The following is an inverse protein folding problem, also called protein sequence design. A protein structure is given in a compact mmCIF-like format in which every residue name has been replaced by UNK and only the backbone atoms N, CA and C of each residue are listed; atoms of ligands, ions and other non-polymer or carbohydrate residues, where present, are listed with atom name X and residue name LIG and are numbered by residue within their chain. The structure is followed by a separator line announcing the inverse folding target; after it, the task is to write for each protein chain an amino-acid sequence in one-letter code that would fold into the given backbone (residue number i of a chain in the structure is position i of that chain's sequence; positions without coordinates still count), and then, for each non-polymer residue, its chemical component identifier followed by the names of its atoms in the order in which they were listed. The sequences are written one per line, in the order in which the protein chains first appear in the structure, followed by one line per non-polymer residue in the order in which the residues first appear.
data_IF_442418076630
#
_entry.id   IF_442418076630
#
_cell.length_a   1.000
_cell.length_b   1.000
_cell.length_c   1.000
_cell.angle_alpha   90.00
_cell.angle_beta   90.00
_cell.angle_gamma   90.00
#
_symmetry.space_group_name_H-M   'P 1'
#
loop_
_entity.id
_entity.type
_entity.pdbx_description
1 polymer ?
#
# COMPACT_ATOMS: atom_id res chain seq x y z
N UNK A 1 -11.95 38.21 -14.91
CA UNK A 1 -12.19 37.61 -16.33
C UNK A 1 -12.25 36.22 -16.72
N UNK A 2 -13.48 36.15 -17.57
CA UNK A 2 -13.07 34.39 -17.92
C UNK A 2 -11.77 34.24 -18.39
N UNK A 3 -11.47 35.07 -19.02
CA UNK A 3 -10.14 35.31 -19.90
C UNK A 3 -8.91 34.62 -18.79
N UNK A 4 -8.66 35.19 -17.89
CA UNK A 4 -7.78 34.53 -16.40
C UNK A 4 -8.39 33.58 -16.19
N UNK A 5 -9.23 32.86 -16.21
CA UNK A 5 -9.44 31.34 -15.82
C UNK A 5 -9.54 30.42 -16.66
N UNK A 6 -9.08 30.75 -18.57
CA UNK A 6 -9.44 29.56 -19.35
C UNK A 6 -7.48 30.11 -19.39
N UNK A 7 -7.18 30.69 -19.04
CA UNK A 7 -5.17 30.48 -18.76
C UNK A 7 -5.13 29.61 -17.53
N UNK A 8 -5.39 29.76 -16.51
CA UNK A 8 -5.48 28.90 -15.80
C UNK A 8 -5.82 27.44 -15.11
N UNK A 9 -7.28 27.14 -16.29
CA UNK A 9 -6.96 26.17 -16.59
C UNK A 9 -6.54 25.23 -17.62
N UNK A 10 -5.73 25.63 -18.32
CA UNK A 10 -5.05 25.52 -19.45
C UNK A 10 -3.80 25.14 -18.93
N UNK A 11 -3.30 26.04 -18.19
CA UNK A 11 -1.28 25.93 -16.97
C UNK A 11 -1.72 24.81 -15.90
N UNK A 12 -2.84 24.89 -14.87
CA UNK A 12 -2.94 24.67 -13.87
C UNK A 12 -3.26 22.71 -13.74
N UNK A 13 -2.27 22.34 -14.15
CA UNK A 13 -2.57 20.41 -14.90
C UNK A 13 -3.11 19.80 -13.32
N UNK A 14 -3.44 20.56 -11.92
CA UNK A 14 -3.68 19.93 -10.64
C UNK A 14 -4.86 19.98 -10.68
N UNK A 15 -5.93 21.15 -10.20
CA UNK A 15 -6.75 21.11 -10.09
C UNK A 15 -7.48 21.79 -10.92
N UNK A 16 -6.72 22.22 -12.16
CA UNK A 16 -7.71 22.77 -13.59
C UNK A 16 -7.75 24.69 -13.35
N UNK A 17 -7.74 25.00 -12.48
CA UNK A 17 -7.77 26.86 -12.52
C UNK A 17 -8.50 26.47 -11.11
N UNK A 18 -9.17 25.62 -10.28
CA UNK A 18 -10.04 25.56 -8.93
C UNK A 18 -8.96 26.01 -7.90
N UNK A 19 -9.52 27.56 -7.62
CA UNK A 19 -8.18 28.21 -6.82
C UNK A 19 -8.97 28.02 -5.01
N UNK A 20 -10.32 27.62 -5.35
CA UNK A 20 -10.59 26.87 -4.08
C UNK A 20 -9.90 25.63 -3.21
N UNK A 21 -9.63 24.56 -4.34
CA UNK A 21 -9.06 24.01 -4.08
C UNK A 21 -7.57 24.06 -3.68
N UNK A 22 -7.15 24.78 -4.09
CA UNK A 22 -5.61 25.34 -3.90
C UNK A 22 -5.69 26.36 -2.59
N UNK A 23 -6.19 26.63 -2.20
CA UNK A 23 -6.91 27.35 -0.94
C UNK A 23 -7.20 26.64 0.30
N UNK A 24 -7.88 25.38 -0.38
CA UNK A 24 -8.00 24.02 0.59
C UNK A 24 -6.48 23.19 1.29
N UNK A 25 -5.62 23.31 -0.05
CA UNK A 25 -4.27 22.85 -0.11
C UNK A 25 -3.03 23.86 1.05
N UNK A 26 -3.61 24.83 0.92
CA UNK A 26 -2.99 25.69 1.77
C UNK A 26 -2.83 26.10 2.87
N UNK A 27 -4.42 25.77 3.60
CA UNK A 27 -4.65 25.43 4.64
C UNK A 27 -4.74 24.35 5.22
N UNK A 28 -4.34 23.07 4.52
CA UNK A 28 -3.66 22.04 5.15
C UNK A 28 -2.62 22.09 5.01
N UNK A 29 -1.67 22.48 4.59
CA UNK A 29 -0.12 22.90 4.73
C UNK A 29 -0.05 23.01 6.15
N UNK A 30 -0.56 24.32 6.27
CA UNK A 30 -0.42 25.13 7.41
C UNK A 30 -1.16 24.47 8.82
N UNK A 31 -2.06 23.16 8.93
CA UNK A 31 -2.50 22.17 9.27
C UNK A 31 -1.29 21.57 9.98
N UNK A 32 -0.18 20.91 8.51
CA UNK A 32 1.02 20.33 8.75
C UNK A 32 2.04 20.79 9.70
N UNK A 33 1.76 22.22 8.96
CA UNK A 33 3.34 22.87 9.84
C UNK A 33 2.21 23.14 11.43
N UNK A 34 1.93 23.28 11.86
CA UNK A 34 1.12 23.43 13.00
C UNK A 34 1.32 21.96 13.87
N UNK A 35 1.17 20.73 13.18
CA UNK A 35 1.62 19.51 13.45
C UNK A 35 3.18 19.84 13.93
N UNK A 36 3.61 19.99 12.89
CA UNK A 36 5.53 19.86 13.61
C UNK A 36 5.49 21.09 14.59
N UNK A 37 4.87 22.25 14.75
CA UNK A 37 5.03 23.39 15.72
C UNK A 37 4.68 22.67 17.32
N UNK A 38 4.20 21.99 17.34
CA UNK A 38 3.40 21.41 18.64
C UNK A 38 4.25 20.87 19.60
N UNK A 39 5.42 20.28 19.87
CA UNK A 39 6.30 20.60 20.74
C UNK A 39 7.10 21.33 21.19
N UNK A 40 6.94 22.53 19.81
CA UNK A 40 7.87 23.56 20.44
C UNK A 40 7.05 25.10 21.06
N UNK A 41 5.57 25.04 20.13
CA UNK A 41 5.16 25.97 20.87
C UNK A 41 3.52 25.57 20.91
N UNK A 42 2.91 24.92 21.50
CA UNK A 42 1.56 24.48 21.47
C UNK A 42 0.35 25.43 21.58
N UNK A 43 0.40 26.37 21.82
CA UNK A 43 -0.43 27.17 21.84
C UNK A 43 -0.93 28.26 20.59
N UNK A 44 0.45 28.48 20.00
CA UNK A 44 0.60 28.74 18.09
C UNK A 44 0.20 27.49 17.40
N UNK A 45 0.47 26.40 17.82
CA UNK A 45 0.16 25.32 17.38
C UNK A 45 -2.11 25.47 17.13
N UNK A 46 -2.41 25.37 18.35
CA UNK A 46 -3.33 25.40 19.08
C UNK A 46 -4.84 26.47 18.14
N UNK A 47 -3.60 27.90 17.94
CA UNK A 47 -4.30 29.30 17.58
C UNK A 47 -4.54 28.41 15.39
N UNK A 48 -3.51 28.18 15.03
CA UNK A 48 -3.33 27.89 13.27
C UNK A 48 -4.47 26.94 13.38
N UNK A 49 -4.51 26.08 14.00
CA UNK A 49 -5.36 24.43 13.83
C UNK A 49 -7.04 25.29 13.86
N UNK A 50 -7.02 26.14 14.91
CA UNK A 50 -8.32 26.25 14.87
C UNK A 50 -8.73 27.87 14.19
N UNK A 51 -7.48 28.43 13.00
CA UNK A 51 -7.96 29.48 11.85
C UNK A 51 -8.10 28.90 10.87
N UNK A 52 -7.11 27.39 11.21
CA UNK A 52 -7.65 26.13 9.53
C UNK A 52 -8.59 26.05 9.20
N UNK A 53 -8.88 25.37 10.67
CA UNK A 53 -10.45 24.58 10.38
C UNK A 53 -11.56 25.19 10.27
N UNK A 54 -11.75 26.54 11.04
CA UNK A 54 -12.64 27.66 10.92
C UNK A 54 -13.44 28.22 9.18
N UNK A 55 -11.85 27.88 8.90
CA UNK A 55 -11.43 29.10 7.66
C UNK A 55 -12.37 28.68 6.43
N UNK A 56 -13.89 29.43 5.95
CA UNK A 56 -14.65 29.29 5.16
C UNK A 56 -14.17 28.65 3.82
N UNK A 57 -12.89 28.49 3.36
CA UNK A 57 -12.37 28.07 2.17
C UNK A 57 -12.55 26.44 2.54
N UNK A 58 -12.20 26.16 3.87
CA UNK A 58 -12.32 24.73 4.51
C UNK A 58 -10.62 23.93 4.10
N UNK A 59 -10.82 22.87 4.01
CA UNK A 59 -9.24 21.81 4.61
C UNK A 59 -9.55 21.19 3.21
N UNK A 60 -8.54 20.02 2.77
CA UNK A 60 -8.54 19.07 2.09
C UNK A 60 -9.41 17.91 3.28
N UNK A 61 -10.38 17.59 2.82
CA UNK A 61 -11.35 16.93 3.70
C UNK A 61 -11.96 15.60 2.54
N UNK A 62 -11.85 15.42 1.76
CA UNK A 62 -12.10 14.29 0.96
C UNK A 62 -10.69 14.26 -0.19
N UNK A 63 -11.04 13.17 -1.00
CA UNK A 63 -9.94 12.53 -1.59
C UNK A 63 -10.24 12.96 -3.26
N UNK A 64 -11.48 13.72 -3.27
CA UNK A 64 -11.83 15.00 -4.23
C UNK A 64 -11.00 15.84 -4.35
N UNK A 65 -10.20 16.10 -3.24
CA UNK A 65 -9.38 17.74 -3.09
C UNK A 65 -8.07 17.14 -3.06
N UNK A 66 -7.71 15.79 -2.79
CA UNK A 66 -6.37 15.67 -2.85
C UNK A 66 -5.47 16.12 -3.90
N UNK A 67 -4.27 16.39 -3.14
CA UNK A 67 -3.15 16.83 -4.39
C UNK A 67 -2.63 15.59 -4.93
N UNK A 68 -2.76 15.17 -5.89
CA UNK A 68 -2.46 13.98 -6.93
C UNK A 68 -1.82 14.14 -7.97
N UNK A 69 -0.46 13.63 -8.28
CA UNK A 69 0.11 14.88 -9.54
C UNK A 69 0.54 13.10 -10.66
N UNK A 70 0.35 13.70 -11.70
CA UNK A 70 0.75 12.85 -13.04
C UNK A 70 2.66 13.50 -13.13
N UNK A 71 3.13 12.66 -12.99
CA UNK A 71 4.57 12.57 -12.84
C UNK A 71 5.24 12.32 -14.52
N UNK A 72 4.08 12.32 -15.65
CA UNK A 72 4.70 11.73 -16.72
C UNK A 72 4.90 9.95 -17.03
N UNK A 73 5.41 9.86 -17.77
CA UNK A 73 6.03 8.18 -18.49
C UNK A 73 7.76 8.50 -17.41
N UNK A 74 7.56 7.43 -16.99
CA UNK A 74 8.98 6.64 -16.43
C UNK A 74 9.85 6.98 -17.40
N UNK A 75 11.20 7.60 -17.30
CA UNK A 75 12.29 7.41 -17.61
C UNK A 75 13.37 6.55 -16.91
N UNK A 76 14.10 5.96 -17.58
CA UNK A 76 14.82 5.32 -17.12
C UNK A 76 16.24 5.79 -16.37
N UNK A 77 16.34 7.39 -16.78
CA UNK A 77 17.36 8.07 -16.14
C UNK A 77 17.00 8.88 -15.13
N UNK A 78 15.74 8.13 -14.82
CA UNK A 78 15.08 8.88 -13.36
C UNK A 78 16.14 8.19 -12.38
N UNK A 79 17.33 8.49 -11.45
CA UNK A 79 17.49 7.69 -10.69
C UNK A 79 16.87 7.95 -9.21
N UNK A 80 15.70 7.06 -9.58
CA UNK A 80 14.73 6.94 -7.65
C UNK A 80 15.68 6.31 -6.87
N UNK A 81 16.22 6.84 -5.71
CA UNK A 81 16.24 6.45 -4.86
C UNK A 81 15.92 4.96 -3.75
N UNK A 82 14.21 5.33 -4.13
CA UNK A 82 13.81 3.68 -3.72
C UNK A 82 14.22 2.76 -4.68
N UNK A 83 15.14 1.98 -3.75
CA UNK A 83 15.48 0.94 -4.14
C UNK A 83 14.47 0.02 -4.08
N UNK A 84 13.98 -1.52 -4.60
CA UNK A 84 13.51 -2.52 -4.22
C UNK A 84 14.25 -2.72 -2.89
N UNK A 85 13.03 -2.44 -1.84
CA UNK A 85 13.33 -3.10 -0.54
C UNK A 85 11.99 -4.43 -0.46
N UNK A 86 12.28 -5.45 0.57
CA UNK A 86 11.79 -6.34 1.03
C UNK A 86 10.91 -5.93 2.13
N UNK A 87 9.38 -6.28 2.86
CA UNK A 87 9.01 -5.56 3.15
C UNK A 87 9.67 -5.90 4.86
N UNK A 88 9.74 -5.37 5.66
CA UNK A 88 9.75 -5.99 7.36
C UNK A 88 8.58 -6.65 7.57
N UNK A 89 8.71 -8.17 8.57
CA UNK A 89 7.82 -8.90 9.40
C UNK A 89 6.78 -8.22 9.82
N UNK A 90 6.90 -6.91 10.61
CA UNK A 90 6.32 -6.40 11.79
C UNK A 90 5.52 -5.83 10.96
N UNK A 91 5.87 -4.76 9.74
CA UNK A 91 4.49 -4.18 8.74
C UNK A 91 3.87 -5.50 8.20
N UNK A 92 4.08 -5.91 7.29
CA UNK A 92 3.75 -7.42 6.63
C UNK A 92 2.73 -7.81 7.67
N UNK A 93 2.72 -8.25 8.71
CA UNK A 93 1.62 -9.46 9.88
C UNK A 93 1.35 -8.08 10.45
N UNK A 94 1.57 -6.89 10.51
CA UNK A 94 0.01 -6.16 10.74
C UNK A 94 -0.92 -5.19 9.64
N UNK A 95 -0.40 -5.29 8.77
CA UNK A 95 -0.97 -5.14 7.56
C UNK A 95 -2.34 -6.73 7.01
N UNK A 96 -0.90 -7.69 6.71
CA UNK A 96 -1.90 -9.26 7.17
C UNK A 96 -2.95 -9.22 8.25
N UNK A 97 -2.61 -9.24 9.25
CA UNK A 97 -3.73 -10.19 9.99
C UNK A 97 -4.88 -8.60 10.51
N UNK A 98 -4.87 -7.42 9.98
CA UNK A 98 -5.76 -6.51 10.30
C UNK A 98 -6.65 -6.30 8.69
N UNK A 99 -6.18 -7.24 7.96
CA UNK A 99 -6.72 -7.01 6.38
C UNK A 99 -6.82 -5.78 5.69
N UNK A 100 -5.40 -5.18 6.04
CA UNK A 100 -5.60 -3.43 5.13
C UNK A 100 -5.24 -3.84 3.79
N UNK A 101 -6.41 -2.90 3.35
CA UNK A 101 -5.85 -3.11 2.34
C UNK A 101 -4.90 -2.30 1.28
N UNK A 102 -4.82 -1.57 1.96
CA UNK A 102 -2.81 -0.65 1.97
C UNK A 102 -1.93 -1.81 1.37
N UNK A 103 -2.05 -2.59 2.29
CA UNK A 103 -0.91 -4.00 1.99
C UNK A 103 -1.12 -4.46 0.25
N UNK A 104 -2.13 -4.08 -0.57
CA UNK A 104 -1.95 -4.82 -1.65
C UNK A 104 -1.52 -3.80 -2.80
N UNK A 105 -1.25 -2.56 -2.23
CA UNK A 105 -1.08 -1.59 -3.39
C UNK A 105 0.35 -1.15 -2.98
N UNK A 106 1.00 -1.59 -1.60
CA UNK A 106 2.48 -1.04 -1.09
C UNK A 106 3.24 -2.42 -1.32
N UNK A 107 2.83 -3.57 -1.53
CA UNK A 107 3.86 -4.70 -2.13
C UNK A 107 2.63 -5.72 -2.73
N UNK A 108 3.99 -6.25 -3.81
CA UNK A 108 3.93 -7.48 -4.74
C UNK A 108 3.55 -8.73 -3.97
N UNK A 109 2.82 -9.42 -4.23
CA UNK A 109 2.83 -10.60 -3.55
C UNK A 109 4.04 -11.62 -3.89
N UNK A 110 3.94 -12.36 -3.17
CA UNK A 110 5.06 -13.55 -3.11
C UNK A 110 5.27 -14.36 -5.02
N UNK A 111 6.33 -14.76 -5.71
CA UNK A 111 6.50 -15.22 -6.59
C UNK A 111 5.30 -16.94 -6.66
N UNK A 112 4.73 -17.57 -5.26
CA UNK A 112 4.41 -18.66 -5.42
C UNK A 112 2.80 -18.39 -5.45
N UNK A 113 2.69 -18.05 -6.41
CA UNK A 113 1.04 -18.41 -7.35
C UNK A 113 0.65 -20.45 -7.12
N UNK A 114 -0.72 -20.27 -7.48
CA UNK A 114 -1.19 -21.43 -7.18
C UNK A 114 -1.21 -22.75 -8.30
N UNK A 115 -0.36 -21.89 -9.63
CA UNK A 115 1.09 -22.93 -10.72
C UNK A 115 1.95 -23.34 -10.30
N UNK A 116 3.02 -22.34 -9.87
CA UNK A 116 4.23 -22.36 -9.01
C UNK A 116 3.91 -23.49 -7.81
N UNK A 117 3.05 -23.19 -6.97
CA UNK A 117 2.77 -24.22 -5.88
C UNK A 117 2.62 -25.77 -6.46
N UNK A 118 1.56 -25.91 -7.54
CA UNK A 118 1.33 -27.12 -8.25
C UNK A 118 2.53 -27.35 -8.81
N UNK A 119 4.00 -26.86 -9.63
CA UNK A 119 5.02 -27.52 -10.28
C UNK A 119 5.92 -27.56 -8.85
N UNK A 120 5.92 -27.32 -7.67
CA UNK A 120 6.52 -27.81 -6.59
C UNK A 120 6.00 -29.16 -5.93
N UNK A 121 5.06 -29.54 -6.24
CA UNK A 121 4.01 -30.54 -5.87
C UNK A 121 4.56 -31.60 -7.09
N UNK A 122 4.38 -31.20 -8.52
CA UNK A 122 4.74 -31.97 -9.61
C UNK A 122 6.11 -32.57 -9.64
N UNK A 123 7.46 -31.33 -8.93
CA UNK A 123 8.61 -31.42 -9.00
C UNK A 123 9.18 -32.86 -7.39
N UNK A 124 8.08 -32.60 -6.79
CA UNK A 124 8.40 -33.41 -5.63
C UNK A 124 9.60 -32.40 -4.61
N UNK A 125 9.19 -31.06 -4.62
CA UNK A 125 10.71 -29.92 -4.37
C UNK A 125 9.66 -29.52 -3.09
N UNK A 126 10.51 -29.19 -2.00
CA UNK A 126 9.93 -28.67 -0.52
C UNK A 126 9.78 -27.36 -0.80
N UNK A 127 9.07 -26.40 -0.70
CA UNK A 127 8.49 -24.98 -0.20
C UNK A 127 8.81 -24.65 1.04
N UNK A 128 9.25 -23.42 1.08
CA UNK A 128 9.17 -22.57 2.78
C UNK A 128 8.34 -22.73 3.39
N UNK A 129 8.63 -23.23 4.71
CA UNK A 129 7.47 -23.49 5.66
C UNK A 129 6.14 -22.92 5.83
N UNK A 130 6.94 -21.28 5.66
CA UNK A 130 5.64 -19.93 5.77
C UNK A 130 4.34 -20.41 4.38
N UNK A 131 5.59 -20.53 3.19
CA UNK A 131 4.05 -20.90 2.48
C UNK A 131 3.56 -21.69 2.49
N UNK A 132 4.32 -23.25 2.48
CA UNK A 132 3.90 -24.27 2.70
C UNK A 132 2.32 -24.57 3.89
N UNK A 133 2.75 -24.00 4.86
CA UNK A 133 1.26 -23.84 5.73
C UNK A 133 -0.15 -23.01 5.48
N UNK A 134 0.14 -22.29 4.58
CA UNK A 134 -1.35 -21.66 4.09
C UNK A 134 -1.90 -22.78 2.71
N UNK A 135 -1.16 -23.68 2.35
CA UNK A 135 -1.65 -24.41 1.19
C UNK A 135 -2.12 -25.34 1.47
N UNK A 136 -3.31 -25.30 1.34
CA UNK A 136 -4.70 -26.46 1.15
C UNK A 136 -4.45 -27.13 -0.30
N UNK A 137 -4.06 -29.20 0.21
CA UNK A 137 -4.34 -29.71 -1.21
C UNK A 137 -5.38 -31.07 -0.91
N UNK A 138 -5.39 -31.84 -2.08
CA UNK A 138 -5.79 -32.25 -2.07
C UNK A 138 -5.43 -34.05 -2.84
N UNK A 139 -5.81 -35.29 -3.28
CA UNK A 139 -5.64 -36.25 -3.44
C UNK A 139 -6.21 -36.54 -4.62
N UNK A 140 -5.35 -36.03 -6.10
CA UNK A 140 -6.19 -36.66 -7.52
C UNK A 140 -5.69 -37.72 -7.77
N UNK A 141 -6.31 -38.54 -8.58
CA UNK A 141 -5.91 -39.77 -9.81
C UNK A 141 -4.34 -40.05 -8.78
N UNK A 142 -3.79 -40.17 -7.56
CA UNK A 142 -2.76 -40.50 -6.96
C UNK A 142 -1.59 -39.40 -6.93
N UNK A 143 -2.00 -38.16 -7.21
CA UNK A 143 -1.39 -36.93 -7.27
C UNK A 143 -1.51 -36.07 -6.11
N UNK A 144 -0.53 -35.28 -5.40
CA UNK A 144 -1.18 -33.86 -4.45
C UNK A 144 -1.40 -32.47 -5.30
N UNK A 145 -2.45 -32.36 -5.62
CA UNK A 145 -2.83 -31.52 -6.49
C UNK A 145 -3.26 -29.70 -5.30
N UNK A 146 -2.95 -28.98 -5.83
CA UNK A 146 -3.22 -27.56 -5.00
C UNK A 146 -4.61 -27.94 -5.12
N UNK A 147 -5.46 -27.10 -4.57
CA UNK A 147 -7.03 -26.92 -4.28
C UNK A 147 -7.42 -25.80 -3.76
N UNK A 148 -6.50 -24.83 -2.94
CA UNK A 148 -7.59 -23.53 -2.25
C UNK A 148 -6.29 -23.47 -1.24
N UNK A 149 -6.32 -21.60 -1.25
CA UNK A 149 -5.24 -21.22 -0.30
C UNK A 149 -6.22 -21.27 1.25
N UNK A 150 -4.90 -21.51 2.22
CA UNK A 150 -5.78 -21.40 3.65
C UNK A 150 -5.12 -20.26 4.23
N UNK A 151 -5.15 -20.04 5.79
CA UNK A 151 -4.41 -19.08 6.70
C UNK A 151 -5.63 -17.51 6.20
N UNK A 152 -5.10 -16.42 6.02
CA UNK A 152 -5.72 -15.24 5.84
C UNK A 152 -6.59 -15.38 4.21
N UNK A 153 -6.75 -16.36 3.01
CA UNK A 153 -7.00 -16.45 1.77
C UNK A 153 -6.35 -15.29 0.94
N UNK A 154 -6.67 -15.18 -0.22
CA UNK A 154 -6.65 -14.15 -1.08
C UNK A 154 -7.60 -13.22 -0.84
N UNK A 155 -6.86 -12.13 -1.35
CA UNK A 155 -5.80 -11.59 -1.58
C UNK A 155 -4.98 -11.44 -0.72
N UNK A 156 -4.88 -11.80 0.69
CA UNK A 156 -3.82 -11.39 2.08
C UNK A 156 -2.69 -12.52 2.20
N UNK A 157 -2.53 -13.67 1.66
CA UNK A 157 -2.19 -15.22 1.66
C UNK A 157 -0.57 -14.93 1.21
N UNK A 158 0.01 -14.11 0.26
CA UNK A 158 1.06 -14.18 -0.19
C UNK A 158 1.89 -13.03 -0.22
N UNK A 159 2.02 -12.43 0.89
CA UNK A 159 2.39 -11.15 1.46
C UNK A 159 3.18 -12.23 2.66
N UNK A 160 5.02 -11.92 2.15
CA UNK A 160 5.85 -12.22 3.65
C UNK A 160 6.72 -11.32 3.66
N UNK A 161 7.18 -10.59 5.06
CA UNK A 161 8.04 -9.66 5.37
C UNK A 161 8.99 -10.45 6.23
N UNK A 162 10.53 -10.29 5.98
CA UNK A 162 11.70 -10.33 6.56
C UNK A 162 11.48 -9.80 7.89
N UNK A 163 12.01 -10.94 8.70
CA UNK A 163 12.22 -10.68 9.93
C UNK A 163 13.81 -9.90 10.35
N UNK A 164 13.42 -8.65 11.16
CA UNK A 164 14.42 -7.52 11.26
C UNK A 164 15.41 -7.74 11.86
N UNK A 165 15.66 -8.89 12.47
CA UNK A 165 16.99 -9.64 13.02
C UNK A 165 17.83 -9.77 12.50
N UNK A 166 17.11 -10.06 11.05
CA UNK A 166 18.21 -10.40 9.83
C UNK A 166 18.93 -9.44 9.48
N UNK A 167 20.46 -9.71 9.61
CA UNK A 167 21.75 -8.60 9.49
C UNK A 167 22.72 -9.07 8.21
N UNK A 168 23.15 -8.10 8.00
CA UNK A 168 24.09 -8.29 6.78
C UNK A 168 24.70 -9.75 6.61
N UNK A 169 25.61 -10.64 6.06
CA UNK A 169 25.86 -11.81 6.56
C UNK A 169 24.91 -13.15 7.25
N UNK A 170 23.98 -12.81 7.66
CA UNK A 170 23.17 -14.10 8.62
C UNK A 170 22.30 -14.40 7.29
N UNK A 171 22.33 -14.77 6.34
CA UNK A 171 21.79 -15.21 5.15
C UNK A 171 21.70 -16.93 4.98
N UNK A 172 22.25 -16.95 5.73
CA UNK A 172 22.71 -18.76 5.61
C UNK A 172 21.90 -19.71 7.19
N UNK A 173 21.85 -18.35 8.24
CA UNK A 173 20.67 -18.50 9.05
C UNK A 173 18.99 -19.02 8.84
N UNK A 174 19.17 -18.08 7.82
CA UNK A 174 17.01 -17.76 7.20
C UNK A 174 16.83 -18.52 5.68
N UNK A 175 17.42 -19.66 5.98
CA UNK A 175 17.00 -20.13 4.52
C UNK A 175 15.44 -20.44 3.92
N UNK A 176 14.62 -20.18 4.68
CA UNK A 176 13.46 -20.24 4.75
C UNK A 176 12.51 -18.61 3.79
N UNK A 177 14.05 -17.65 4.16
CA UNK A 177 13.56 -16.35 3.33
C UNK A 177 14.69 -16.28 2.06
N UNK A 178 15.82 -16.96 2.42
CA UNK A 178 17.15 -16.88 1.28
C UNK A 178 16.83 -18.30 0.96
N UNK A 179 17.91 -17.79 -0.58
CA UNK A 179 18.71 -19.39 -1.32
C UNK A 179 19.58 -19.13 -1.17
N UNK A 180 20.75 -19.19 -0.28
CA UNK A 180 22.32 -18.72 -0.53
C UNK A 180 22.63 -19.81 -1.26
N UNK A 181 22.51 -21.15 -1.60
CA UNK A 181 23.01 -22.19 -2.74
C UNK A 181 22.56 -22.10 -3.63
N UNK A 182 20.92 -21.35 -3.92
CA UNK A 182 20.78 -21.42 -5.01
C UNK A 182 19.82 -22.50 -5.93
N UNK A 183 19.60 -23.29 -5.18
CA UNK A 183 19.11 -24.65 -5.13
C UNK A 183 17.47 -25.01 -4.20
N UNK A 184 17.45 -24.10 -3.09
CA UNK A 184 16.13 -24.61 -2.46
C UNK A 184 14.76 -23.86 -3.19
N UNK A 185 14.47 -22.75 -3.33
CA UNK A 185 13.87 -21.99 -4.35
C UNK A 185 13.75 -22.52 -5.31
N UNK A 186 13.99 -23.23 -6.01
CA UNK A 186 14.11 -23.58 -7.93
C UNK A 186 13.42 -24.55 -7.96
N UNK A 187 12.82 -24.27 -9.43
CA UNK A 187 12.37 -25.36 -10.06
C UNK A 187 12.91 -25.55 -11.66
N UNK A 188 12.59 -26.52 -12.24
CA UNK A 188 13.42 -26.99 -13.48
C UNK A 188 11.80 -27.23 -14.67
N UNK A 189 12.16 -26.53 -15.86
CA UNK A 189 11.57 -26.73 -16.49
C UNK A 189 11.87 -28.45 -17.58
N UNK A 190 10.62 -28.90 -18.32
CA UNK A 190 11.18 -30.07 -19.01
C UNK A 190 12.26 -30.55 -19.81
N UNK A 191 13.04 -28.50 -20.24
CA UNK A 191 14.31 -29.01 -21.12
C UNK A 191 15.72 -28.87 -19.78
N UNK A 192 15.06 -29.07 -18.62
CA UNK A 192 16.51 -28.64 -17.50
C UNK A 192 16.76 -27.43 -16.91
N UNK A 193 16.07 -26.21 -17.67
CA UNK A 193 16.43 -24.94 -17.32
C UNK A 193 15.89 -24.68 -16.08
N UNK A 194 17.09 -23.93 -15.15
CA UNK A 194 16.18 -23.37 -13.85
C UNK A 194 15.82 -22.10 -13.39
N UNK A 195 14.91 -21.97 -12.86
CA UNK A 195 14.13 -20.82 -12.17
C UNK A 195 13.93 -21.10 -10.77
N UNK A 196 14.15 -19.87 -10.62
CA UNK A 196 13.94 -19.14 -8.92
C UNK A 196 13.02 -18.36 -8.75
N UNK A 197 12.20 -18.70 -7.38
CA UNK A 197 11.06 -17.68 -6.84
C UNK A 197 11.54 -17.40 -5.83
N UNK A 198 11.00 -16.39 -5.04
CA UNK A 198 11.21 -15.78 -4.05
C UNK A 198 10.07 -15.45 -3.04
N UNK A 199 10.49 -16.37 -1.88
CA UNK A 199 9.07 -16.36 -1.20
C UNK A 199 8.66 -14.99 -0.13
N UNK A 200 9.62 -14.17 -0.67
CA UNK A 200 9.39 -12.72 0.27
C UNK A 200 8.56 -11.59 -0.20
N UNK A 201 8.12 -10.53 -0.07
CA UNK A 201 7.39 -9.39 -0.59
C UNK A 201 8.17 -8.19 -0.32
N UNK A 202 8.15 -8.01 -1.83
CA UNK A 202 8.99 -6.86 -2.51
C UNK A 202 8.17 -5.84 -2.47
N UNK A 203 8.22 -4.04 -2.32
CA UNK A 203 7.76 -2.98 -2.46
C UNK A 203 7.30 -2.63 -3.71
N UNK A 204 6.01 -2.99 -3.91
CA UNK A 204 5.12 -2.50 -5.73
C UNK A 204 6.26 -1.39 -6.55
N UNK A 205 6.83 -1.61 -7.43
CA UNK A 205 7.38 -0.45 -7.94
C UNK A 205 6.84 -0.18 -8.73
N UNK A 206 5.54 0.01 -9.46
CA UNK A 206 4.66 0.98 -10.01
C UNK A 206 4.14 1.71 -8.91
N UNK A 207 4.21 1.81 -8.01
CA UNK A 207 3.56 2.37 -7.09
C UNK A 207 4.40 4.03 -6.62
N UNK A 208 6.08 3.88 -7.20
CA UNK A 208 6.83 4.56 -6.17
C UNK A 208 7.40 4.89 -7.41
N UNK A 209 8.06 4.35 -8.33
CA UNK A 209 8.36 4.29 -10.31
C UNK A 209 7.70 4.73 -10.71
N UNK A 210 6.42 3.97 -11.27
CA UNK A 210 6.20 3.87 -12.63
C UNK A 210 6.61 3.01 -13.26
N UNK A 211 7.23 1.98 -12.81
CA UNK A 211 8.27 0.68 -13.24
C UNK A 211 6.94 -0.17 -14.33
N UNK A 212 6.98 -0.62 -15.21
CA UNK A 212 6.04 -0.51 -16.19
C UNK A 212 6.43 -2.20 -16.68
N UNK A 213 7.61 -2.31 -16.55
CA UNK A 213 8.43 -3.58 -17.12
C UNK A 213 8.14 -4.84 -15.89
N UNK A 214 6.34 -5.51 -15.94
CA UNK A 214 6.48 -6.72 -14.57
C UNK A 214 6.34 -7.90 -15.40
N UNK A 215 7.18 -8.54 -14.80
CA UNK A 215 7.12 -10.06 -15.55
C UNK A 215 6.04 -11.29 -14.13
N UNK A 216 5.34 -11.83 -14.23
CA UNK A 216 4.71 -12.53 -13.39
C UNK A 216 5.22 -13.87 -13.20
N UNK A 217 5.70 -14.63 -11.88
CA UNK A 217 6.39 -15.39 -11.57
C UNK A 217 5.29 -16.70 -12.27
N UNK A 218 5.56 -16.99 -12.62
CA UNK A 218 4.83 -19.03 -13.71
C UNK A 218 5.37 -20.41 -13.63
N UNK A 219 4.96 -21.32 -13.44
CA UNK A 219 6.01 -22.22 -13.22
C UNK A 219 6.63 -22.31 -14.63
N UNK A 220 7.43 -23.26 -14.39
CA UNK A 220 8.84 -22.89 -15.39
C UNK A 220 8.33 -23.13 -16.91
N UNK A 221 7.74 -24.12 -17.24
CA UNK A 221 6.87 -24.00 -18.61
C UNK A 221 5.79 -23.04 -19.02
N UNK A 222 5.52 -21.70 -18.27
CA UNK A 222 4.73 -21.07 -18.87
C UNK A 222 5.71 -19.75 -18.64
N UNK A 223 4.91 -19.49 -19.88
CA UNK A 223 5.51 -18.08 -20.96
C UNK A 223 4.33 -17.44 -19.51
N UNK A 224 5.83 -15.96 -19.40
CA UNK A 224 5.44 -15.03 -18.31
C UNK A 224 4.67 -13.90 -19.24
N UNK A 225 4.06 -12.93 -18.45
CA UNK A 225 3.40 -12.23 -18.79
C UNK A 225 4.09 -10.83 -18.51
N UNK A 226 4.08 -10.15 -19.83
CA UNK A 226 5.05 -8.79 -19.14
C UNK A 226 4.21 -7.27 -19.62
N UNK A 227 4.06 -6.62 -19.01
CA UNK A 227 3.87 -5.47 -19.29
C UNK A 227 4.63 -4.60 -19.87
N UNK A 228 4.56 -4.08 -21.32
CA UNK A 228 6.05 -3.02 -21.52
C UNK A 228 5.36 -1.91 -21.78
N UNK A 229 4.18 -1.59 -21.99
CA UNK A 229 3.23 -0.51 -21.93
C UNK A 229 3.81 0.98 -21.09
N UNK A 230 3.85 1.86 -21.48
CA UNK A 230 4.37 3.30 -20.63
C UNK A 230 3.30 3.96 -21.06
N UNK A 231 2.94 4.29 -18.97
CA UNK A 231 1.98 4.83 -18.88
C UNK A 231 2.29 6.37 -18.49
N UNK A 232 1.83 7.37 -17.81
CA UNK A 232 1.92 8.47 -16.96
C UNK A 232 1.55 7.39 -15.66
N UNK A 233 2.41 8.43 -14.68
CA UNK A 233 1.83 7.67 -13.28
C UNK A 233 2.17 8.62 -12.21
N UNK A 234 1.24 8.33 -11.11
CA UNK A 234 0.96 8.97 -10.34
C UNK A 234 1.11 9.01 -9.28
N UNK A 235 1.30 10.25 -8.22
CA UNK A 235 1.83 10.27 -6.52
C UNK A 235 0.83 10.90 -5.76
N UNK A 236 0.35 10.69 -4.99
CA UNK A 236 0.15 11.53 -4.20
C UNK A 236 0.87 12.42 -2.91
N UNK A 237 0.84 13.72 -3.07
CA UNK A 237 1.39 14.49 -2.46
C UNK A 237 0.76 15.28 -1.07
N UNK A 238 -0.33 14.99 -1.08
CA UNK A 238 -1.18 15.75 0.05
C UNK A 238 -2.12 15.31 0.04
N UNK A 239 -2.49 14.30 1.14
CA UNK A 239 -4.19 14.11 1.22
C UNK A 239 -5.69 14.44 1.99
N UNK A 240 -6.60 13.97 1.99
CA UNK A 240 -7.47 14.24 3.35
C UNK A 240 -7.16 13.27 4.07
N UNK A 241 -6.56 11.99 3.92
CA UNK A 241 -5.98 11.52 5.28
C UNK A 241 -5.55 12.06 6.05
N UNK A 242 -3.76 12.68 5.33
CA UNK A 242 -3.31 13.48 5.96
C UNK A 242 -4.10 14.87 7.10
N UNK A 243 -5.03 15.59 6.76
CA UNK A 243 -5.39 16.37 7.03
C UNK A 243 -6.39 15.86 8.24
N UNK A 244 -7.15 14.61 7.60
CA UNK A 244 -7.72 13.75 9.11
C UNK A 244 -7.17 13.56 10.14
N UNK A 245 -6.07 12.81 9.84
CA UNK A 245 -4.95 12.27 11.03
C UNK A 245 -4.13 13.30 11.79
N UNK A 246 -4.19 14.87 10.97
CA UNK A 246 -3.87 15.70 12.15
C UNK A 246 -4.63 16.37 12.70
N UNK A 247 -6.03 16.62 12.40
CA UNK A 247 -7.74 16.80 13.35
C UNK A 247 -7.54 15.53 14.02
N UNK A 248 -7.48 14.74 13.70
CA UNK A 248 -7.72 13.34 15.21
C UNK A 248 -6.43 13.90 16.06
N UNK A 249 -5.06 13.94 15.38
CA UNK A 249 -4.24 13.90 17.14
C UNK A 249 -4.22 15.59 17.34
N UNK A 250 -4.60 16.38 17.11
CA UNK A 250 -4.80 17.89 17.69
C UNK A 250 -6.43 17.91 18.68
N UNK A 251 -7.01 17.12 18.11
CA UNK A 251 -8.50 16.38 19.26
C UNK A 251 -8.11 15.64 20.56
N UNK A 252 -7.17 14.54 20.32
CA UNK A 252 -6.83 14.14 21.43
C UNK A 252 -5.91 14.66 22.29
N UNK A 253 -5.26 15.94 21.59
CA UNK A 253 -4.10 17.14 22.36
C UNK A 253 -4.99 17.75 22.83
N UNK A 254 -6.17 18.13 22.95
CA UNK A 254 -6.91 18.66 23.86
C UNK A 254 -7.45 20.15 22.77
N UNK A 255 -7.17 20.26 21.39
CA UNK A 255 -7.57 21.45 20.35
C UNK A 255 -8.94 21.79 20.51
N UNK A 256 -9.29 23.06 20.42
CA UNK A 256 -11.04 22.92 20.35
C UNK A 256 -11.11 23.99 19.55
N UNK A 257 -12.41 23.74 18.00
CA UNK A 257 -12.48 24.48 17.57
C UNK A 257 -14.16 24.22 16.80
N UNK A 258 -14.75 25.49 16.35
CA UNK A 258 -15.78 25.23 15.62
C UNK A 258 -16.12 24.01 15.01
N UNK A 259 -17.50 23.46 15.15
CA UNK A 259 -17.77 22.21 14.23
C UNK A 259 -17.09 21.01 14.04
N UNK A 260 -16.16 21.01 15.26
CA UNK A 260 -14.83 19.72 15.60
C UNK A 260 -15.96 19.01 15.36
N UNK A 261 -15.54 17.62 14.89
CA UNK A 261 -15.82 16.12 14.99
C UNK A 261 -15.29 15.65 16.40
N UNK A 262 -15.63 14.33 16.79
CA UNK A 262 -14.63 13.39 17.63
C UNK A 262 -13.46 13.04 17.21
N UNK A 263 -12.36 12.56 18.07
CA UNK A 263 -11.21 12.27 17.64
C UNK A 263 -11.39 10.73 16.42
N UNK A 264 -12.64 9.87 17.05
CA UNK A 264 -13.01 8.54 16.14
C UNK A 264 -13.03 8.79 14.93
N UNK A 265 -13.87 10.00 14.47
CA UNK A 265 -14.46 10.38 13.56
C UNK A 265 -13.39 10.91 12.68
N UNK A 266 -12.73 11.86 12.79
CA UNK A 266 -11.54 12.09 12.17
C UNK A 266 -10.55 11.11 12.08
N UNK A 267 -10.38 10.32 13.13
CA UNK A 267 -9.24 8.92 12.72
C UNK A 267 -10.02 8.34 11.68
N UNK A 268 -11.25 7.79 12.05
CA UNK A 268 -11.95 7.28 10.83
C UNK A 268 -11.55 7.39 9.39
N UNK A 269 -12.54 8.65 9.23
CA UNK A 269 -12.06 9.52 8.11
C UNK A 269 -10.69 9.79 7.34
N UNK A 270 -9.82 9.45 8.35
CA UNK A 270 -8.19 9.83 7.97
C UNK A 270 -8.00 8.10 6.96
N UNK A 271 -8.36 7.20 7.69
CA UNK A 271 -8.08 5.88 7.18
C UNK A 271 -8.79 5.62 5.91
N UNK A 272 -10.01 6.03 6.08
CA UNK A 272 -11.10 5.87 4.86
C UNK A 272 -10.47 6.21 3.92
N UNK A 273 -9.91 7.64 3.80
CA UNK A 273 -9.46 8.49 2.83
C UNK A 273 -7.94 8.07 2.31
N UNK A 274 -7.38 7.32 3.07
CA UNK A 274 -5.90 7.04 3.01
C UNK A 274 -5.79 5.62 2.02
N UNK A 275 -7.24 4.65 2.23
CA UNK A 275 -7.27 3.76 1.75
C UNK A 275 -7.98 4.03 0.16
N UNK A 276 -8.61 4.76 0.22
CA UNK A 276 -9.34 4.89 -0.89
C UNK A 276 -8.27 5.64 -1.87
N UNK A 277 -7.49 7.09 -0.81
CA UNK A 277 -6.40 7.25 -1.97
C UNK A 277 -5.52 6.29 -2.44
N UNK A 278 -4.73 5.39 -2.01
CA UNK A 278 -3.94 4.73 -2.27
C UNK A 278 -4.66 3.55 -3.19
N UNK A 279 -5.67 3.02 -3.47
CA UNK A 279 -6.54 2.42 -4.16
C UNK A 279 -6.64 3.41 -5.68
N UNK A 280 -7.41 4.82 -5.29
CA UNK A 280 -7.42 5.39 -6.75
C UNK A 280 -5.96 5.91 -7.45
N UNK A 281 -4.49 6.04 -7.11
CA UNK A 281 -3.25 6.15 -7.27
C UNK A 281 -3.14 4.42 -8.18
N UNK A 282 -3.23 3.41 -6.98
CA UNK A 282 -2.89 1.92 -7.78
C UNK A 282 -3.78 2.08 -9.14
N UNK A 283 -4.97 2.41 -9.06
CA UNK A 283 -5.72 2.33 -11.00
C UNK A 283 -5.29 2.98 -11.94
N UNK A 284 -4.70 4.24 -11.18
CA UNK A 284 -4.16 5.10 -12.53
C UNK A 284 -2.66 4.59 -12.70
N UNK A 285 -1.61 3.67 -12.01
CA UNK A 285 -0.59 3.62 -12.29
C UNK A 285 -0.45 2.22 -12.66
N UNK A 286 -1.73 1.65 -13.01
CA UNK A 286 -1.74 0.36 -13.62
C UNK A 286 -1.39 -0.72 -13.21
N UNK A 287 -1.25 -0.87 -11.80
CA UNK A 287 -0.75 -2.16 -11.32
C UNK A 287 -1.09 -3.30 -11.98
N UNK A 288 -0.45 -3.93 -11.80
CA UNK A 288 -1.28 -5.28 -12.99
C UNK A 288 -2.15 -6.48 -11.59
N UNK A 289 -3.02 -6.58 -12.40
CA UNK A 289 -4.32 -7.23 -11.62
C UNK A 289 -4.89 -6.25 -10.46
N UNK A 290 -5.08 -5.23 -10.55
CA UNK A 290 -5.95 -4.10 -10.31
C UNK A 290 -6.98 -4.72 -9.98
N UNK A 291 -8.03 -4.90 -11.66
CA UNK A 291 -9.43 -4.69 -11.74
C UNK A 291 -9.59 -5.79 -12.09
N UNK A 292 -8.92 -7.15 -12.33
CA UNK A 292 -9.18 -8.34 -12.88
C UNK A 292 -8.01 -9.38 -12.47
N UNK A 293 -7.84 -10.29 -11.85
CA UNK A 293 -6.97 -11.42 -11.69
C UNK A 293 -6.35 -12.08 -12.67
N UNK A 294 -5.07 -12.56 -12.43
CA UNK A 294 -4.46 -13.61 -13.17
C UNK A 294 -4.78 -14.26 -14.15
N UNK A 295 -5.14 -14.32 -15.58
CA UNK A 295 -5.88 -15.12 -16.20
C UNK A 295 -5.09 -16.39 -16.26
N UNK A 296 -4.03 -17.02 -16.11
CA UNK A 296 -3.23 -17.80 -16.09
C UNK A 296 -3.65 -18.41 -14.21
N UNK A 297 -3.90 -17.70 -13.45
CA UNK A 297 -3.94 -18.60 -12.00
C UNK A 297 -5.49 -18.72 -11.61
N UNK A 298 -6.06 -19.82 -11.54
CA UNK A 298 -7.58 -19.72 -11.64
C UNK A 298 -7.76 -19.34 -9.78
N UNK A 299 -6.90 -19.45 -9.16
CA UNK A 299 -7.00 -19.21 -7.74
C UNK A 299 -6.83 -17.58 -7.35
N UNK A 300 -6.04 -16.61 -8.40
CA UNK A 300 -5.59 -15.15 -8.14
C UNK A 300 -7.03 -14.91 -8.20
N UNK A 301 -7.06 -13.11 -7.29
CA UNK A 301 -8.12 -12.84 -7.19
C UNK A 301 -7.76 -11.11 -7.95
N UNK A 302 -8.60 -10.06 -8.03
CA UNK A 302 -7.81 -8.59 -8.51
C UNK A 302 -7.92 -8.08 -6.73
N UNK A 303 -7.04 -6.82 -6.86
CA UNK A 303 -6.82 -6.01 -5.54
C UNK A 303 -7.44 -5.33 -5.59
N UNK A 304 -8.08 -4.06 -6.37
CA UNK A 304 -9.28 -3.39 -6.47
C UNK A 304 -9.95 -3.26 -5.25
N UNK A 305 -10.10 -2.45 -4.24
CA UNK A 305 -10.44 -1.99 -3.10
C UNK A 305 -12.37 -2.63 -3.15
N UNK A 306 -12.54 -3.49 -2.06
CA UNK A 306 -13.72 -4.19 -2.31
C UNK A 306 -14.47 -3.26 -0.93
N UNK A 307 -15.73 -3.04 -1.06
CA UNK A 307 -16.32 -1.65 0.23
C UNK A 307 -16.50 -2.98 1.66
N UNK A 308 -16.78 -4.40 1.37
CA UNK A 308 -16.37 -5.45 2.43
C UNK A 308 -15.13 -5.01 3.58
N UNK A 309 -13.89 -4.61 2.83
CA UNK A 309 -12.18 -5.12 3.02
C UNK A 309 -12.72 -3.82 4.07
N UNK A 310 -12.93 -2.44 3.81
CA UNK A 310 -12.80 -0.88 4.04
C UNK A 310 -13.66 -1.29 5.89
N UNK A 311 -14.85 -1.80 5.42
CA UNK A 311 -15.94 -1.93 6.55
C UNK A 311 -15.62 -3.28 7.73
N UNK A 312 -15.15 -3.75 7.23
CA UNK A 312 -14.43 -5.10 8.06
C UNK A 312 -13.08 -4.94 8.91
N UNK A 313 -12.20 -3.83 7.75
CA UNK A 313 -10.82 -2.68 8.70
C UNK A 313 -11.13 -2.01 9.55
N UNK A 314 -12.06 -0.80 9.18
CA UNK A 314 -12.93 -0.06 10.05
C UNK A 314 -13.34 -0.87 11.76
N UNK A 315 -13.45 -1.83 11.58
CA UNK A 315 -13.53 -2.73 13.22
C UNK A 315 -12.54 -2.77 13.65
N UNK A 316 -11.48 -3.37 13.38
CA UNK A 316 -10.74 -3.84 14.23
C UNK A 316 -10.04 -2.91 15.46
N UNK A 317 -9.70 -3.62 16.19
CA UNK A 317 -9.18 -2.66 17.52
C UNK A 317 -8.15 -1.77 17.45
N UNK A 318 -7.04 -2.20 16.36
CA UNK A 318 -5.81 -1.09 15.75
C UNK A 318 -6.54 0.21 15.23
N UNK A 319 -7.93 -0.09 14.76
CA UNK A 319 -8.29 0.81 13.74
C UNK A 319 -10.01 1.64 14.46
N UNK A 320 -9.83 1.53 16.10
CA UNK A 320 -10.81 2.15 17.14
C UNK A 320 -9.79 2.73 17.73
N UNK A 321 -10.02 3.92 18.35
CA UNK A 321 -9.54 4.71 19.94
C UNK A 321 -10.22 4.26 20.61
N UNK A 322 -9.65 3.81 21.75
CA UNK A 322 -9.53 3.52 23.42
C UNK A 322 -10.38 4.10 23.82
N UNK A 323 -10.35 5.42 23.73
CA UNK A 323 -10.42 6.31 24.85
C UNK A 323 -8.82 6.40 25.82
N UNK A 324 -7.80 5.68 25.97
CA UNK A 324 -6.86 6.06 26.03
C UNK A 324 -5.70 7.20 25.49
N UNK A 325 -5.46 8.15 26.15
CA UNK A 325 -4.55 9.12 25.23
C UNK A 325 -3.65 8.53 24.62
N UNK A 326 -2.80 7.76 25.52
CA UNK A 326 -1.16 7.63 24.77
C UNK A 326 -1.75 6.42 23.71
N UNK A 327 -2.37 5.42 23.98
CA UNK A 327 -2.69 4.22 23.00
C UNK A 327 -3.20 4.97 21.98
N UNK A 328 -3.88 5.95 21.71
CA UNK A 328 -4.86 6.42 21.21
C UNK A 328 -4.24 7.45 19.98
N UNK A 329 -3.32 8.20 20.53
CA UNK A 329 -1.58 9.11 19.65
C UNK A 329 -0.87 8.03 18.60
N UNK A 330 -0.65 6.94 20.10
CA UNK A 330 0.28 5.93 18.99
C UNK A 330 -0.65 5.29 17.78
N UNK A 331 -1.97 5.31 18.01
CA UNK A 331 -2.84 4.28 16.52
C UNK A 331 -2.63 5.62 15.74
N UNK A 332 -3.24 6.87 16.05
CA UNK A 332 -2.84 8.14 15.16
C UNK A 332 -1.49 7.54 13.95
N UNK A 333 -0.61 8.12 14.54
CA UNK A 333 1.02 7.85 14.12
C UNK A 333 1.14 6.49 13.42
N UNK A 334 1.03 5.48 14.04
CA UNK A 334 0.46 4.62 13.22
C UNK A 334 0.32 4.44 11.75
N UNK A 335 -1.18 5.01 11.96
CA UNK A 335 -1.74 5.47 10.23
C UNK A 335 -1.08 6.66 9.46
N UNK A 336 -0.30 7.30 10.33
CA UNK A 336 0.04 8.36 9.76
C UNK A 336 1.46 7.78 8.93
N UNK A 337 2.27 7.17 9.37
CA UNK A 337 3.09 6.46 8.65
C UNK A 337 2.79 4.94 7.94
N UNK A 338 1.96 4.83 8.40
CA UNK A 338 1.13 3.97 6.89
C UNK A 338 0.92 4.56 5.74
N UNK A 339 0.04 5.80 6.08
CA UNK A 339 -0.08 7.14 5.32
C UNK A 339 1.11 7.32 4.19
N UNK A 340 2.37 7.71 5.29
CA UNK A 340 3.72 8.08 4.14
C UNK A 340 4.39 6.81 3.87
N UNK A 341 4.25 5.55 3.65
CA UNK A 341 4.77 4.76 3.42
C UNK A 341 5.50 4.55 2.25
N UNK A 342 4.47 5.46 1.02
CA UNK A 342 5.10 5.57 -0.71
C UNK A 342 4.37 7.27 -0.95
N UNK A 343 4.18 8.12 0.00
CA UNK A 343 3.82 9.73 -0.40
C UNK A 343 5.66 10.01 -0.22
#
# INVERSE_FOLDING_TARGET
SNEIKDVLNNQDFIYKGDLKKWGKLANSLKLKIAARLINKDRNRAFEIVKQVAESPVGLIATTDDDFVYNKGKFDNNWNNDFSVGVGTQHLIDFLVNNKDPRLLYFFQKNDYNSNVVQAYFDQKREMPDFVEKNVISEVKDGKKVFKEWGGPGEPWVRYYGLPVEIGAGQMDKYEDYFDPTGQLFVLYSAAGAKKSYYPCTYRNQEMVKGLLTYTYPDAPDVTPVQDTQQYGWYGLYFSAAETNFFLAEFTLLGATWNGQKSAQEYFTDGITASVKGYDYVASQNHIPYYDSPYVNDPHDVSIKLQDEWLTELLKKEAYILSGDKVSDLEKVYIQEYLHYFNA
#
